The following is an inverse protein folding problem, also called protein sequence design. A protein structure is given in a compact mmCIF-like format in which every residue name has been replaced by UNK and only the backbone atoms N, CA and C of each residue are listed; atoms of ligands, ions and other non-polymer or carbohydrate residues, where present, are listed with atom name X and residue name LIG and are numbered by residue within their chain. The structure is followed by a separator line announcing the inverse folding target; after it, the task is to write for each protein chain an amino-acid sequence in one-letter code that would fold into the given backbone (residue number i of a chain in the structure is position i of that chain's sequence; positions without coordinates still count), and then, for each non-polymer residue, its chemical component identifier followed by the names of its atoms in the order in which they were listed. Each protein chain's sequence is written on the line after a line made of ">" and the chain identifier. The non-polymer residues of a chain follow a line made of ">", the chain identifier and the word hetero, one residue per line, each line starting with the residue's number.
data_IF_994991099173
#
_entry.id   IF_994991099173
#
_cell.length_a   1.000
_cell.length_b   1.000
_cell.length_c   1.000
_cell.angle_alpha   90.00
_cell.angle_beta   90.00
_cell.angle_gamma   90.00
#
_symmetry.space_group_name_H-M   'P 1'
#
loop_
_entity.id
_entity.type
_entity.pdbx_description
1 polymer ?
#
# COMPACT_ATOMS: atom_id res chain seq x y z
N UNK A 1 51.28 16.65 -25.70
CA UNK A 1 50.84 16.45 -24.48
C UNK A 1 49.30 16.27 -25.05
N UNK A 2 48.66 15.57 -24.87
CA UNK A 2 48.08 13.84 -24.73
C UNK A 2 47.15 14.18 -23.73
N UNK A 3 45.94 14.26 -23.74
CA UNK A 3 44.96 13.30 -23.80
C UNK A 3 43.92 12.95 -22.60
N UNK A 4 43.04 12.65 -22.96
CA UNK A 4 42.33 11.64 -21.71
C UNK A 4 40.76 12.44 -21.68
N UNK A 5 39.86 12.26 -22.38
CA UNK A 5 39.60 10.60 -23.19
C UNK A 5 38.70 10.41 -21.61
N UNK A 6 37.22 10.67 -21.87
CA UNK A 6 36.23 8.63 -21.46
C UNK A 6 34.90 9.34 -22.86
N UNK A 7 34.92 9.70 -23.88
CA UNK A 7 34.14 9.18 -24.50
C UNK A 7 34.00 7.41 -24.62
N UNK A 8 32.65 7.51 -24.77
CA UNK A 8 32.20 5.38 -25.12
C UNK A 8 30.61 6.05 -25.08
N UNK A 9 30.00 6.35 -26.05
CA UNK A 9 29.58 6.08 -27.13
C UNK A 9 29.29 4.52 -27.59
N UNK A 10 27.82 4.26 -26.99
CA UNK A 10 27.11 3.55 -27.45
C UNK A 10 25.73 3.93 -28.17
N UNK A 11 25.74 4.97 -29.02
CA UNK A 11 24.54 5.23 -30.02
C UNK A 11 24.39 4.11 -31.09
N UNK A 12 23.64 3.51 -31.03
CA UNK A 12 22.94 2.02 -31.62
C UNK A 12 21.93 2.82 -32.03
N UNK A 13 22.22 2.94 -33.43
CA UNK A 13 21.28 3.06 -35.22
C UNK A 13 21.61 1.76 -35.94
N UNK A 14 20.40 1.14 -36.64
CA UNK A 14 19.52 1.69 -36.58
C UNK A 14 18.20 0.17 -36.94
N UNK A 15 16.90 0.08 -36.17
CA UNK A 15 15.89 -1.15 -36.69
C UNK A 15 14.52 -0.49 -36.64
N UNK A 16 14.34 0.38 -37.50
CA UNK A 16 13.18 1.18 -37.74
C UNK A 16 11.99 -0.26 -38.46
N UNK A 17 10.86 -0.71 -37.47
CA UNK A 17 10.19 -2.22 -38.13
C UNK A 17 9.87 -2.58 -37.06
N UNK A 18 8.47 -1.94 -36.39
CA UNK A 18 7.26 -3.14 -35.69
C UNK A 18 7.62 -2.47 -34.27
N UNK A 19 8.49 -1.88 -33.86
CA UNK A 19 7.90 -2.01 -31.92
C UNK A 19 7.12 -0.47 -31.40
N UNK A 20 7.17 0.32 -32.36
CA UNK A 20 6.05 1.45 -31.40
C UNK A 20 4.67 1.10 -30.88
N UNK A 21 3.95 0.03 -31.39
CA UNK A 21 3.02 -0.99 -31.03
C UNK A 21 3.54 -1.43 -29.26
N UNK A 22 4.74 -1.94 -29.23
CA UNK A 22 4.48 -2.84 -28.07
C UNK A 22 5.76 -1.64 -27.28
N UNK A 23 5.90 -0.54 -27.10
CA UNK A 23 6.12 0.41 -26.24
C UNK A 23 4.75 0.96 -25.60
N UNK A 24 3.88 1.58 -26.60
CA UNK A 24 3.13 2.15 -26.31
C UNK A 24 1.59 0.62 -24.99
N UNK A 25 1.83 -0.39 -25.28
CA UNK A 25 1.29 -1.32 -25.08
C UNK A 25 1.58 -1.04 -23.24
N UNK A 26 3.31 -1.48 -23.01
CA UNK A 26 4.08 -1.79 -22.08
C UNK A 26 3.46 -0.46 -21.34
N UNK A 27 4.00 0.88 -21.74
CA UNK A 27 2.88 2.00 -21.23
C UNK A 27 1.86 2.35 -20.73
N UNK A 28 1.11 1.72 -21.44
CA UNK A 28 -0.89 1.70 -21.07
C UNK A 28 -0.64 0.24 -19.73
N UNK A 29 -0.29 -0.81 -19.64
CA UNK A 29 -0.22 -1.60 -18.93
C UNK A 29 0.57 -1.45 -17.38
N UNK A 30 1.18 -0.69 -17.60
CA UNK A 30 2.33 0.66 -16.28
C UNK A 30 1.02 1.18 -15.57
N UNK A 31 0.10 1.94 -16.57
CA UNK A 31 -0.23 3.31 -16.23
C UNK A 31 -1.86 2.62 -15.69
N UNK A 32 -2.27 1.50 -15.77
CA UNK A 32 -3.22 0.45 -15.24
C UNK A 32 -2.71 0.05 -14.22
N UNK A 33 -1.93 -0.77 -14.55
CA UNK A 33 -1.44 -1.43 -13.20
C UNK A 33 -0.88 -0.35 -11.55
N UNK A 34 -0.38 0.91 -11.90
CA UNK A 34 -0.29 2.01 -11.03
C UNK A 34 -1.31 2.84 -11.03
N UNK A 35 -2.67 3.41 -11.68
CA UNK A 35 -3.60 3.73 -11.18
C UNK A 35 -4.66 2.33 -10.02
N UNK A 36 -4.89 1.09 -10.80
CA UNK A 36 -5.47 0.14 -9.95
C UNK A 36 -5.00 -0.11 -8.94
N UNK A 37 -3.73 -0.24 -8.72
CA UNK A 37 -2.92 -0.07 -7.11
C UNK A 37 -3.08 0.56 -6.22
N UNK A 38 -3.32 2.35 -7.00
CA UNK A 38 -3.72 3.07 -6.04
C UNK A 38 -4.75 2.87 -5.89
N UNK A 39 -6.03 2.59 -6.59
CA UNK A 39 -7.42 2.60 -5.80
C UNK A 39 -7.68 1.77 -5.15
N UNK A 40 -6.71 0.42 -5.20
CA UNK A 40 -7.18 -0.52 -4.58
C UNK A 40 -6.39 -0.46 -2.80
N UNK A 41 -5.75 0.36 -2.64
CA UNK A 41 -4.67 0.78 -1.48
C UNK A 41 -5.81 1.66 -0.71
N UNK A 42 -6.02 3.02 -1.47
CA UNK A 42 -7.15 3.70 -1.05
C UNK A 42 -8.42 3.23 -0.36
N UNK A 43 -9.17 2.36 -1.14
CA UNK A 43 -10.20 1.40 -0.85
C UNK A 43 -10.14 0.56 0.38
N UNK A 44 -9.11 -0.22 0.46
CA UNK A 44 -8.95 -1.19 1.68
C UNK A 44 -8.38 -0.41 2.43
N UNK A 45 -6.99 0.17 2.53
CA UNK A 45 -6.21 0.76 3.53
C UNK A 45 -6.81 2.45 4.10
N UNK A 46 -7.25 3.28 3.17
CA UNK A 46 -7.26 4.28 3.43
C UNK A 46 -7.99 5.10 4.70
N UNK A 47 -9.08 4.02 5.42
CA UNK A 47 -10.10 4.28 6.43
C UNK A 47 -8.94 3.67 7.48
N UNK A 48 -7.40 3.04 7.08
CA UNK A 48 -7.28 2.43 8.84
C UNK A 48 -5.91 3.12 9.09
N UNK A 49 -5.68 4.42 8.63
CA UNK A 49 -4.59 4.80 8.83
C UNK A 49 -4.81 6.27 9.25
N UNK A 50 -4.34 6.71 10.33
CA UNK A 50 -5.45 8.26 10.34
C UNK A 50 -4.35 9.71 9.73
N UNK A 51 -3.33 9.21 9.84
CA UNK A 51 -3.04 10.38 8.67
C UNK A 51 -2.04 9.64 6.87
N UNK A 52 -3.12 8.78 6.20
CA UNK A 52 -3.18 7.82 5.06
C UNK A 52 -2.12 9.12 4.23
N UNK A 53 -2.87 10.20 4.26
CA UNK A 53 -2.11 11.31 2.88
C UNK A 53 -0.58 11.57 2.93
N UNK A 54 0.26 11.16 4.32
CA UNK A 54 1.59 10.95 3.91
C UNK A 54 2.40 9.36 3.92
N UNK A 55 1.14 8.64 4.00
CA UNK A 55 1.71 7.50 4.48
C UNK A 55 1.46 6.69 2.69
N UNK A 56 0.25 7.15 1.93
CA UNK A 56 -0.35 6.57 0.55
C UNK A 56 0.99 6.54 -0.23
N UNK A 57 1.90 7.29 -0.29
CA UNK A 57 3.26 6.87 -1.57
C UNK A 57 3.45 5.28 -1.30
N UNK A 58 4.24 5.52 0.46
CA UNK A 58 4.64 4.54 0.92
C UNK A 58 3.78 3.00 0.33
N UNK A 59 2.65 3.23 0.74
CA UNK A 59 2.00 1.80 1.33
C UNK A 59 1.68 1.69 -0.70
N UNK A 60 1.55 2.78 -1.41
CA UNK A 60 0.91 1.91 -2.45
C UNK A 60 2.43 1.27 -3.45
N UNK A 61 3.37 1.81 -3.12
CA UNK A 61 4.82 1.35 -3.35
C UNK A 61 4.97 0.12 -2.80
N UNK A 62 4.99 -0.57 -1.89
CA UNK A 62 4.73 -1.48 -1.17
C UNK A 62 4.26 -2.71 -1.56
N UNK A 63 2.50 -1.87 -1.84
CA UNK A 63 1.71 -2.80 -3.01
C UNK A 63 2.02 -3.06 -4.06
N UNK A 64 2.75 -2.32 -4.86
CA UNK A 64 3.14 -2.38 -6.07
C UNK A 64 4.02 -3.77 -6.60
N UNK A 65 5.24 -3.40 -5.26
CA UNK A 65 6.57 -4.22 -4.79
C UNK A 65 5.97 -5.99 -4.64
N UNK A 66 4.77 -6.19 -3.81
CA UNK A 66 4.29 -7.44 -3.62
C UNK A 66 3.12 -7.39 -4.65
N UNK A 67 2.39 -6.81 -5.40
CA UNK A 67 1.30 -7.34 -6.48
C UNK A 67 2.95 -8.13 -7.51
N UNK A 68 3.57 -7.50 -7.77
CA UNK A 68 4.34 -7.55 -8.37
C UNK A 68 5.76 -9.02 -8.58
N UNK A 69 5.87 -9.26 -7.29
CA UNK A 69 6.46 -10.49 -6.63
C UNK A 69 5.39 -11.55 -6.48
N UNK A 70 4.80 -11.49 -5.57
CA UNK A 70 3.73 -12.28 -5.07
C UNK A 70 2.66 -12.90 -6.19
N UNK A 71 2.03 -11.87 -6.61
CA UNK A 71 1.13 -12.17 -7.47
C UNK A 71 0.71 -11.72 -8.92
N UNK A 72 2.53 -11.75 -9.27
CA UNK A 72 2.73 -12.03 -10.80
C UNK A 72 2.05 -10.31 -11.27
N UNK A 73 1.99 -9.20 -10.81
CA UNK A 73 1.33 -8.73 -11.87
C UNK A 73 -0.55 -8.35 -11.50
N UNK A 74 -1.11 -9.63 -11.35
CA UNK A 74 -2.77 -9.97 -11.10
C UNK A 74 -3.09 -9.25 -10.24
N UNK A 75 -4.22 -8.14 -11.14
CA UNK A 75 -4.51 -6.77 -9.96
C UNK A 75 -5.76 -7.83 -9.33
N UNK A 76 -6.75 -8.49 -9.75
CA UNK A 76 -7.67 -9.48 -8.75
C UNK A 76 -7.44 -10.56 -8.19
N UNK A 77 -6.32 -11.43 -8.37
CA UNK A 77 -5.46 -12.27 -7.34
C UNK A 77 -5.49 -11.23 -6.10
N UNK A 78 -4.09 -10.57 -6.32
CA UNK A 78 -3.98 -9.11 -5.49
C UNK A 78 -5.03 -8.74 -4.46
N UNK A 79 -6.28 -8.63 -4.90
CA UNK A 79 -7.27 -7.80 -4.92
C UNK A 79 -8.31 -8.96 -3.77
N UNK A 80 -8.19 -9.98 -3.91
CA UNK A 80 -8.82 -11.47 -3.33
C UNK A 80 -8.22 -11.91 -2.70
N UNK A 81 -7.04 -12.15 -2.55
CA UNK A 81 -6.15 -13.07 -1.74
C UNK A 81 -5.23 -12.06 -0.92
N UNK A 82 -5.07 -10.69 -1.13
CA UNK A 82 -4.18 -9.87 -0.13
C UNK A 82 -4.86 -8.64 0.31
N UNK A 83 -5.62 -8.14 -0.55
CA UNK A 83 -6.36 -6.38 0.49
C UNK A 83 -7.47 -6.99 0.74
N UNK A 84 -8.47 -8.05 0.35
CA UNK A 84 -9.84 -8.02 1.15
C UNK A 84 -9.41 -8.90 2.47
N UNK A 85 -8.42 -10.08 2.70
CA UNK A 85 -8.63 -10.86 4.16
C UNK A 85 -7.42 -9.52 4.92
N UNK A 86 -6.43 -8.46 4.54
CA UNK A 86 -6.00 -8.15 5.16
C UNK A 86 -6.51 -6.74 5.68
N UNK A 87 -7.59 -6.55 4.66
CA UNK A 87 -8.81 -5.38 5.72
C UNK A 87 -9.36 -5.70 6.53
N UNK A 88 -9.72 -7.07 5.92
CA UNK A 88 -11.21 -7.30 7.26
C UNK A 88 -10.16 -7.94 8.74
N UNK A 89 -8.86 -8.35 8.78
CA UNK A 89 -7.93 -8.43 9.90
C UNK A 89 -7.99 -7.08 10.28
N UNK A 90 -7.44 -6.19 10.26
CA UNK A 90 -6.95 -4.91 10.02
C UNK A 90 -8.49 -4.11 11.02
N UNK A 91 -9.52 -4.32 10.06
CA UNK A 91 -10.86 -3.64 11.20
C UNK A 91 -11.16 -4.08 12.43
N UNK A 92 -11.04 -6.04 12.27
CA UNK A 92 -11.38 -7.04 13.09
C UNK A 92 -10.14 -6.44 14.65
N UNK A 93 -8.63 -6.05 14.51
CA UNK A 93 -7.64 -5.39 15.47
C UNK A 93 -8.29 -4.13 15.56
N UNK A 94 -8.58 -3.10 14.79
CA UNK A 94 -9.10 -2.35 15.38
C UNK A 94 -10.09 -1.50 16.08
N UNK A 95 -11.34 -2.52 15.93
CA UNK A 95 -12.29 -2.73 16.69
C UNK A 95 -11.95 -3.36 18.56
N UNK A 96 -11.01 -4.42 18.15
CA UNK A 96 -10.70 -4.93 19.46
C UNK A 96 -9.90 -4.18 20.51
N UNK A 97 -9.08 -3.23 19.52
CA UNK A 97 -8.40 -2.43 20.48
C UNK A 97 -9.08 -1.24 21.15
N UNK A 98 -9.86 -0.65 20.33
CA UNK A 98 -10.81 -0.01 21.01
C UNK A 98 -11.84 -0.28 21.92
N UNK A 99 -12.59 -1.45 21.84
CA UNK A 99 -13.44 -2.35 22.97
C UNK A 99 -12.48 -2.66 24.12
N UNK A 100 -11.54 -2.81 24.18
CA UNK A 100 -10.30 -3.03 25.19
C UNK A 100 -10.24 -1.84 25.72
N UNK A 101 -9.95 -0.47 25.18
CA UNK A 101 -9.86 0.41 26.03
C UNK A 101 -11.08 1.11 26.49
N UNK A 102 -12.09 0.93 26.06
CA UNK A 102 -13.77 1.21 26.60
C UNK A 102 -13.87 -0.05 28.15
N UNK A 103 -13.51 -1.07 28.01
CA UNK A 103 -13.04 -1.69 29.47
C UNK A 103 -12.58 -1.14 29.87
N UNK A 104 -11.51 -0.88 29.73
CA UNK A 104 -10.51 -0.45 30.93
C UNK A 104 -10.62 0.82 31.68
N UNK A 105 -11.24 1.91 30.08
CA UNK A 105 -12.02 3.03 30.93
C UNK A 105 -13.33 3.01 32.52
N UNK A 106 -14.01 2.14 31.59
CA UNK A 106 -15.66 1.84 33.05
C UNK A 106 -14.55 0.81 34.23
N UNK A 107 -13.57 -0.06 33.99
CA UNK A 107 -13.05 -0.31 34.93
C UNK A 107 -12.21 0.64 36.06
N UNK A 108 -11.51 1.62 35.89
CA UNK A 108 -11.63 2.65 36.16
C UNK A 108 -12.08 3.77 37.06
N UNK A 109 -13.46 3.80 36.48
CA UNK A 109 -14.74 4.66 36.91
C UNK A 109 -15.09 4.27 38.19
N UNK A 110 -15.34 2.75 38.10
CA UNK A 110 -15.94 1.60 39.06
C UNK A 110 -15.14 1.78 40.12
N UNK A 111 -13.89 1.41 40.51
CA UNK A 111 -12.69 1.88 41.70
C UNK A 111 -13.40 3.33 42.24
N UNK A 112 -13.66 4.12 41.81
CA UNK A 112 -13.49 5.59 42.32
C UNK A 112 -15.10 5.81 42.97
N UNK A 113 -16.00 4.84 43.03
CA UNK A 113 -17.00 4.84 43.25
C UNK A 113 -17.26 4.00 44.79
N UNK A 114 -17.09 3.76 45.69
CA UNK A 114 -16.73 3.20 46.88
C UNK A 114 -17.91 4.06 47.87
N UNK A 115 -18.87 4.06 47.89
CA UNK A 115 -19.64 4.84 49.01
C UNK A 115 -18.96 4.92 50.89
N UNK A 116 -18.28 6.03 50.93
CA UNK A 116 -18.14 6.34 52.10
C UNK A 116 -19.65 6.15 53.46
N UNK A 117 -19.83 4.96 53.32
CA UNK A 117 -21.23 4.35 53.93
C UNK A 117 -20.86 3.45 54.94
N UNK A 118 -20.21 3.36 55.36
CA UNK A 118 -19.39 2.21 56.85
C UNK A 118 -18.41 3.14 57.79
N UNK A 119 -19.21 3.29 58.64
CA UNK A 119 -18.81 4.48 60.07
C UNK A 119 -19.85 4.44 60.88
#
# INVERSE_FOLDING_TARGET
>A
MVEGYFEDEAAEEIAVGRDEVNYAKNTANTIELKSGVASLVEQYFGSLYVNYKATKNTLIRQARDLLVCEYNGSLQKFEMEFCRPANKLLQFIKFNIYQKMIDIQYRSEDRIMKPLAER
#
